data_IF_567329298055
#
_entry.id   IF_567329298055
#
_cell.length_a   1.000
_cell.length_b   1.000
_cell.length_c   1.000
_cell.angle_alpha   90.00
_cell.angle_beta   90.00
_cell.angle_gamma   90.00
#
_symmetry.space_group_name_H-M   'P 1'
#
loop_
_entity.id
_entity.type
_entity.pdbx_description
1 polymer ?
#
# COMPACT_ATOMS: atom_id res chain seq x y z
N UNK A 1 26.92 -13.87 10.76
CA UNK A 1 27.54 -12.20 9.97
C UNK A 1 26.84 -11.48 10.07
N UNK A 2 26.55 -10.25 10.02
CA UNK A 2 25.42 -9.50 9.34
C UNK A 2 25.97 -9.31 8.04
N UNK A 3 24.98 -9.63 7.26
CA UNK A 3 24.53 -9.29 5.70
C UNK A 3 25.34 -7.90 5.33
N UNK A 4 25.90 -7.57 4.24
CA UNK A 4 26.72 -6.47 3.56
C UNK A 4 25.28 -5.25 3.05
N UNK A 5 25.87 -4.13 2.72
CA UNK A 5 24.99 -3.10 2.11
C UNK A 5 24.53 -3.67 0.93
N UNK A 6 25.46 -4.47 0.46
CA UNK A 6 25.56 -4.48 -1.13
C UNK A 6 24.40 -6.11 -1.07
N UNK A 7 24.77 -6.71 -0.55
CA UNK A 7 24.21 -8.08 -0.51
C UNK A 7 22.37 -7.76 0.21
N UNK A 8 22.37 -6.98 0.63
CA UNK A 8 20.40 -6.71 1.41
C UNK A 8 19.84 -5.77 0.22
N UNK A 9 20.60 -5.26 -0.73
CA UNK A 9 20.33 -4.63 -1.93
C UNK A 9 20.00 -5.42 -2.71
N UNK A 10 20.77 -6.71 -3.26
CA UNK A 10 20.92 -7.40 -4.56
C UNK A 10 19.42 -8.44 -3.53
N UNK A 11 19.26 -8.50 -3.13
CA UNK A 11 18.14 -9.29 -2.38
C UNK A 11 16.53 -8.93 -2.30
N UNK A 12 16.38 -7.04 -1.79
CA UNK A 12 15.43 -5.85 -2.12
C UNK A 12 15.12 -5.97 -3.26
N UNK A 13 16.05 -6.18 -4.27
CA UNK A 13 16.11 -6.25 -5.87
C UNK A 13 15.79 -7.54 -6.75
N UNK A 14 16.13 -8.27 -6.24
CA UNK A 14 15.27 -9.70 -6.62
C UNK A 14 13.99 -9.73 -5.56
N UNK A 15 13.15 -9.78 -4.41
CA UNK A 15 12.48 -9.83 -4.38
C UNK A 15 11.81 -8.74 -4.67
N UNK A 16 11.82 -7.49 -5.24
CA UNK A 16 10.64 -6.33 -5.62
C UNK A 16 10.49 -7.09 -7.55
N UNK A 17 11.27 -7.30 -7.97
CA UNK A 17 11.82 -8.15 -9.65
C UNK A 17 10.83 -9.08 -9.39
N UNK A 18 11.22 -9.85 -8.57
CA UNK A 18 9.73 -11.76 -8.61
C UNK A 18 8.25 -11.13 -8.22
N UNK A 19 8.11 -9.85 -6.94
CA UNK A 19 7.01 -9.62 -6.97
C UNK A 19 6.27 -8.68 -8.07
N UNK A 20 6.84 -7.74 -8.76
CA UNK A 20 6.39 -7.07 -9.95
C UNK A 20 6.09 -7.89 -11.59
N UNK A 21 7.22 -8.95 -11.20
CA UNK A 21 6.85 -10.51 -12.38
C UNK A 21 5.40 -11.35 -12.35
N UNK A 22 4.96 -11.25 -11.11
CA UNK A 22 3.19 -11.86 -11.21
C UNK A 22 2.44 -11.35 -11.93
N UNK A 23 1.62 -12.34 -11.91
CA UNK A 23 0.48 -12.16 -12.99
C UNK A 23 -0.52 -11.80 -12.48
N UNK A 24 -1.12 -10.42 -12.43
CA UNK A 24 -2.27 -9.86 -11.15
C UNK A 24 -3.70 -9.47 -12.55
N UNK A 25 -3.44 -10.23 -13.74
CA UNK A 25 -4.74 -9.80 -14.72
C UNK A 25 -5.91 -10.06 -13.75
N UNK A 26 -5.71 -11.47 -12.66
CA UNK A 26 -6.94 -11.81 -12.57
C UNK A 26 -7.24 -11.94 -11.13
N UNK A 27 -6.82 -11.29 -10.65
CA UNK A 27 -6.47 -10.32 -9.00
C UNK A 27 -8.30 -9.89 -8.57
N UNK A 28 -8.95 -10.08 -7.49
CA UNK A 28 -9.74 -9.76 -7.39
C UNK A 28 -9.72 -7.94 -6.36
N UNK A 29 -10.03 -7.10 -6.83
CA UNK A 29 -9.93 -5.53 -6.04
C UNK A 29 -10.85 -5.58 -5.16
N UNK A 30 -10.06 -4.82 -3.85
CA UNK A 30 -11.35 -4.69 -3.24
C UNK A 30 -11.04 -2.94 -2.36
N UNK A 31 -12.34 -2.07 -2.02
CA UNK A 31 -12.19 -0.76 -2.15
C UNK A 31 -12.29 -1.45 -0.13
N UNK A 32 -12.50 -0.29 0.47
CA UNK A 32 -12.53 0.21 2.04
C UNK A 32 -14.07 0.02 2.17
N UNK A 33 -14.38 -0.70 2.87
CA UNK A 33 -16.18 -0.40 3.36
C UNK A 33 -16.69 0.40 3.31
N UNK A 34 -17.55 0.90 2.72
CA UNK A 34 -18.44 2.30 2.68
C UNK A 34 -18.66 2.72 1.70
N UNK A 35 -16.81 2.70 0.65
CA UNK A 35 -17.63 3.43 -0.80
C UNK A 35 -17.75 3.02 -1.77
N UNK A 36 -18.18 3.95 -2.37
CA UNK A 36 -19.22 3.43 -3.45
C UNK A 36 -18.08 3.41 -5.07
N UNK A 37 -18.72 2.74 -5.72
CA UNK A 37 -17.91 2.19 -7.22
C UNK A 37 -17.73 3.65 -8.04
N UNK A 38 -18.53 4.43 -7.66
CA UNK A 38 -18.52 6.45 -8.36
C UNK A 38 -17.37 6.98 -8.14
N UNK A 39 -16.94 6.60 -6.27
CA UNK A 39 -16.04 7.41 -5.61
C UNK A 39 -14.51 6.86 -5.54
N UNK A 40 -14.09 8.06 -5.82
CA UNK A 40 -12.34 7.78 -5.95
C UNK A 40 -12.13 7.09 -4.36
N UNK A 41 -11.60 6.42 -4.56
CA UNK A 41 -10.71 5.25 -3.68
C UNK A 41 -9.84 4.45 -4.11
N UNK A 42 -8.98 3.75 -2.74
CA UNK A 42 -7.87 3.06 -2.81
C UNK A 42 -8.62 1.65 -3.17
N UNK A 43 -7.72 0.97 -4.04
CA UNK A 43 -8.07 -0.33 -4.08
C UNK A 43 -7.10 -0.81 -3.84
N UNK A 44 -6.96 -2.21 -3.02
CA UNK A 44 -6.29 -3.24 -3.05
C UNK A 44 -6.13 -4.38 -3.60
N UNK A 45 -5.49 -5.06 -3.60
CA UNK A 45 -5.49 -7.25 -4.17
C UNK A 45 -4.32 -7.67 -3.38
N UNK A 46 -5.15 -8.61 -2.82
CA UNK A 46 -3.99 -9.98 -2.12
C UNK A 46 -3.91 -11.13 -2.79
N UNK A 47 -1.96 -10.99 -3.13
CA UNK A 47 -1.05 -11.38 -4.01
C UNK A 47 -0.67 -12.79 -2.81
N UNK A 48 -0.06 -13.76 -3.33
CA UNK A 48 0.31 -14.99 -2.59
C UNK A 48 1.44 -14.61 -2.07
N UNK A 49 1.99 -15.16 -1.22
CA UNK A 49 2.62 -14.76 0.36
C UNK A 49 2.33 -13.68 1.02
N UNK A 50 1.23 -13.32 1.25
CA UNK A 50 0.55 -12.35 1.95
C UNK A 50 1.32 -10.95 1.54
N UNK A 51 1.77 -10.78 0.35
CA UNK A 51 1.77 -9.57 -0.78
C UNK A 51 0.41 -8.88 -1.01
N UNK A 52 0.55 -7.58 -1.45
CA UNK A 52 -0.83 -6.36 -1.86
C UNK A 52 -0.67 -5.82 -2.84
N UNK A 53 -1.03 -6.31 -3.98
CA UNK A 53 -1.37 -4.95 -4.88
C UNK A 53 -2.06 -3.82 -4.75
N UNK A 54 -1.61 -2.01 -4.76
CA UNK A 54 -2.49 -1.10 -4.56
C UNK A 54 -2.49 -0.58 -5.47
N UNK A 55 -3.78 0.21 -5.57
CA UNK A 55 -3.11 1.29 -6.83
C UNK A 55 -4.92 2.31 -6.59
N UNK A 56 -5.04 3.08 -7.54
CA UNK A 56 -6.31 3.84 -7.33
C UNK A 56 -7.54 3.96 -8.65
N UNK A 57 -8.64 4.20 -7.70
CA UNK A 57 -9.75 3.75 -8.59
C UNK A 57 -9.55 4.50 -10.16
N UNK A 58 -9.09 6.16 -9.76
CA UNK A 58 -8.67 6.46 -11.38
C UNK A 58 -7.82 5.99 -12.16
N UNK A 59 -6.91 5.29 -12.14
CA UNK A 59 -5.58 4.56 -12.42
C UNK A 59 -5.33 3.65 -12.32
N UNK A 60 -5.50 2.76 -12.69
CA UNK A 60 -5.94 1.03 -13.14
C UNK A 60 -4.21 0.88 -13.70
N UNK A 61 -3.90 1.40 -14.54
CA UNK A 61 -2.59 1.01 -14.74
C UNK A 61 -1.29 1.22 -14.23
N UNK A 62 -1.12 2.49 -13.00
CA UNK A 62 -0.47 2.34 -11.59
C UNK A 62 -0.47 1.78 -10.62
N UNK A 63 -0.34 0.46 -10.73
CA UNK A 63 -0.17 -0.51 -9.79
C UNK A 63 1.21 -0.50 -8.53
N UNK A 64 1.06 -0.41 -7.35
CA UNK A 64 2.08 -0.66 -6.24
C UNK A 64 2.20 -1.63 -5.69
N UNK A 65 3.08 -2.56 -5.45
CA UNK A 65 2.81 -4.10 -4.98
C UNK A 65 4.37 -3.98 -3.34
N UNK A 66 3.50 -4.78 -2.32
CA UNK A 66 4.30 -4.45 -1.44
C UNK A 66 4.65 -6.20 -1.09
N UNK A 67 5.53 -6.28 -0.42
CA UNK A 67 5.62 -7.69 0.39
C UNK A 67 4.74 -7.51 1.44
N UNK A 68 4.81 -9.10 1.90
CA UNK A 68 4.06 -8.98 3.26
C UNK A 68 4.67 -8.22 4.74
N UNK A 69 5.62 -7.94 4.95
CA UNK A 69 6.40 -7.14 5.76
C UNK A 69 6.38 -5.92 5.87
N UNK A 70 6.54 -5.76 4.21
CA UNK A 70 6.14 -4.07 4.19
C UNK A 70 4.81 -3.26 4.41
N UNK A 71 3.60 -4.59 4.14
CA UNK A 71 2.17 -3.75 4.05
C UNK A 71 1.79 -3.96 5.62
N UNK A 72 2.27 -4.88 6.25
CA UNK A 72 2.15 -5.31 7.88
C UNK A 72 2.88 -4.21 8.41
N UNK A 73 4.09 -3.38 8.14
CA UNK A 73 4.49 -2.39 8.48
C UNK A 73 3.89 -1.05 8.23
N UNK A 74 3.25 -0.70 7.03
CA UNK A 74 2.36 0.40 6.64
C UNK A 74 1.15 0.10 7.23
N UNK A 75 0.29 -0.90 7.61
CA UNK A 75 -0.66 -1.10 8.13
C UNK A 75 -0.49 -0.57 9.83
N UNK A 76 0.34 -1.11 10.08
CA UNK A 76 0.46 -0.75 12.05
C UNK A 76 1.13 0.88 12.22
N UNK A 77 2.06 1.15 11.05
CA UNK A 77 2.17 2.87 11.38
C UNK A 77 0.56 3.53 10.70
N UNK A 78 -0.26 2.72 10.34
CA UNK A 78 -1.53 3.86 10.00
C UNK A 78 -2.46 3.59 10.92
N UNK A 79 -2.46 2.64 11.96
CA UNK A 79 -3.18 2.60 13.30
C UNK A 79 -2.73 3.01 14.15
N UNK A 80 -1.14 3.33 14.36
CA UNK A 80 -0.90 4.30 15.00
C UNK A 80 -0.97 5.75 14.30
N UNK A 81 -1.65 6.12 13.73
CA UNK A 81 -1.97 7.35 13.51
C UNK A 81 -0.82 8.68 12.82
N UNK A 82 0.09 6.99 12.59
CA UNK A 82 1.24 8.20 11.56
C UNK A 82 0.81 8.99 10.46
N UNK A 83 -0.35 8.56 9.67
CA UNK A 83 -0.87 9.50 8.82
C UNK A 83 -2.20 10.49 8.94
N UNK A 84 -2.74 10.91 10.38
CA UNK A 84 -3.16 11.42 10.76
C UNK A 84 -3.22 12.97 10.56
N UNK A 85 -3.71 13.52 10.19
CA UNK A 85 -3.55 14.83 10.04
C UNK A 85 -3.77 16.07 10.83
N UNK A 86 -3.13 16.57 11.68
CA UNK A 86 -3.31 17.79 12.49
C UNK A 86 -4.29 18.35 11.88
N UNK A 87 -5.72 18.44 12.89
CA UNK A 87 -6.68 19.20 12.32
C UNK A 87 -6.85 20.59 11.88
N UNK A 88 -7.15 21.08 10.73
CA UNK A 88 -6.55 22.41 9.83
C UNK A 88 -7.72 22.55 8.93
N UNK A 89 -8.05 23.82 8.72
CA UNK A 89 -9.15 24.38 8.10
C UNK A 89 -9.68 23.74 6.85
N UNK A 90 -8.42 23.39 6.13
CA UNK A 90 -8.35 22.91 4.92
C UNK A 90 -9.03 21.22 4.74
N UNK A 91 -8.83 20.64 6.34
CA UNK A 91 -9.43 19.14 6.14
C UNK A 91 -10.81 18.65 7.09
N UNK A 92 -11.61 20.14 7.16
CA UNK A 92 -12.62 20.21 8.20
C UNK A 92 -12.36 20.09 9.46
N UNK A 93 -11.38 20.55 10.06
CA UNK A 93 -10.73 20.97 11.86
C UNK A 93 -10.86 22.20 11.77
N UNK A 94 -11.88 22.39 12.64
CA UNK A 94 -12.08 23.84 13.66
C UNK A 94 -10.85 23.96 14.53
N UNK A 95 -10.30 24.56 14.37
CA UNK A 95 -8.73 25.34 15.55
C UNK A 95 -9.65 25.22 16.39
N UNK A 96 -9.34 24.70 17.77
CA UNK A 96 -9.71 24.88 18.99
C UNK A 96 -9.01 26.23 19.51
N UNK A 97 -9.91 26.63 19.52
CA UNK A 97 -9.87 28.25 20.36
C UNK A 97 -9.34 27.93 22.02
#
# INVERSE_FOLDING_TARGET
MAETEEEIKARKERERDELYALDISGVEWHGAPGTSPDEERVEIAYLPDGAVAMRSSLDHDTVLRYTEAEWRAFVLGARDGEFDLEPTERNGGLAAQ
#
